data_IF_440906979863
#
_entry.id   IF_440906979863
#
_cell.length_a   1.000
_cell.length_b   1.000
_cell.length_c   1.000
_cell.angle_alpha   90.00
_cell.angle_beta   90.00
_cell.angle_gamma   90.00
#
_symmetry.space_group_name_H-M   'P 1'
#
loop_
_entity.id
_entity.type
_entity.pdbx_description
1 polymer ?
#
# COMPACT_ATOMS: atom_id res chain seq x y z
N UNK A 1 -3.36 14.80 -20.98
CA UNK A 1 -3.56 15.57 -19.41
C UNK A 1 -3.01 14.29 -18.42
N UNK A 2 -1.59 14.68 -18.06
CA UNK A 2 -0.88 14.27 -17.44
C UNK A 2 -0.57 12.75 -16.27
N UNK A 3 -0.80 11.87 -17.10
CA UNK A 3 -0.75 10.49 -16.20
C UNK A 3 0.59 9.97 -15.21
N UNK A 4 1.52 10.95 -15.27
CA UNK A 4 2.70 11.42 -14.94
C UNK A 4 2.29 11.79 -12.61
N UNK A 5 1.22 12.45 -13.04
CA UNK A 5 0.29 13.42 -11.47
C UNK A 5 0.14 12.68 -10.84
N UNK A 6 -0.63 11.04 -11.34
CA UNK A 6 -0.96 9.79 -10.47
C UNK A 6 -0.26 9.29 -9.77
N UNK A 7 0.90 9.08 -9.58
CA UNK A 7 1.96 7.75 -8.84
C UNK A 7 2.03 8.17 -7.83
N UNK A 8 2.40 9.71 -7.89
CA UNK A 8 3.28 10.48 -6.72
C UNK A 8 2.14 10.98 -5.73
N UNK A 9 0.79 11.12 -6.02
CA UNK A 9 -0.03 11.04 -5.29
C UNK A 9 -0.60 10.15 -4.48
N UNK A 10 -0.93 8.88 -5.24
CA UNK A 10 -1.46 7.42 -5.04
C UNK A 10 -0.12 7.38 -3.68
N UNK A 11 1.32 7.48 -4.18
CA UNK A 11 2.20 6.85 -3.16
C UNK A 11 1.97 8.02 -1.47
N UNK A 12 1.81 9.20 -1.96
CA UNK A 12 1.78 10.32 -0.94
C UNK A 12 0.25 9.95 -0.11
N UNK A 13 -0.89 9.40 -0.69
CA UNK A 13 -2.00 9.02 0.26
C UNK A 13 -1.65 7.49 0.82
N UNK A 14 -1.09 6.53 0.07
CA UNK A 14 -0.42 5.65 0.77
C UNK A 14 0.29 6.02 2.49
N UNK A 15 0.81 6.95 1.97
CA UNK A 15 1.92 7.60 3.06
C UNK A 15 1.47 8.18 4.46
N UNK A 16 0.47 8.58 3.76
CA UNK A 16 -0.84 9.70 4.70
C UNK A 16 -1.86 8.60 5.69
N UNK A 17 -1.83 7.12 4.86
CA UNK A 17 -2.37 5.64 5.75
C UNK A 17 -1.42 5.36 6.45
N UNK A 18 0.07 5.82 6.64
CA UNK A 18 0.88 4.64 7.16
C UNK A 18 1.10 5.82 8.72
N UNK A 19 0.39 6.98 8.98
CA UNK A 19 0.36 7.89 9.69
C UNK A 19 -0.76 7.45 10.58
N UNK A 20 -1.55 6.78 10.09
CA UNK A 20 -3.00 6.53 11.04
C UNK A 20 -2.60 5.53 12.08
N UNK A 21 -3.27 5.17 12.87
CA UNK A 21 -2.99 4.60 14.19
C UNK A 21 -2.98 2.87 13.53
N UNK A 22 -4.58 2.77 12.77
CA UNK A 22 -5.37 1.54 12.39
C UNK A 22 -4.90 1.28 10.96
N UNK A 23 -4.31 0.80 10.02
CA UNK A 23 -4.59 0.56 8.67
C UNK A 23 -5.69 -0.62 8.38
N UNK A 24 -6.18 -0.37 7.57
CA UNK A 24 -7.21 -1.22 6.98
C UNK A 24 -7.02 -1.36 5.53
N UNK A 25 -6.76 -3.01 5.32
CA UNK A 25 -6.87 -3.18 3.90
C UNK A 25 -7.73 -2.29 3.23
N UNK A 26 -8.68 -2.40 3.39
CA UNK A 26 -9.84 -1.69 2.79
C UNK A 26 -9.95 -0.44 2.54
N UNK A 27 -9.10 0.58 3.43
CA UNK A 27 -8.86 1.66 2.97
C UNK A 27 -7.68 2.05 1.56
N UNK A 28 -7.07 0.89 1.32
CA UNK A 28 -5.92 1.05 0.24
C UNK A 28 -6.58 1.06 -0.95
N UNK A 29 -6.08 1.92 -1.71
CA UNK A 29 -6.73 1.73 -3.53
C UNK A 29 -6.60 0.27 -4.38
N UNK A 30 -7.73 0.00 -4.44
CA UNK A 30 -7.85 -1.27 -5.23
C UNK A 30 -7.01 -2.54 -6.25
N UNK A 31 -5.82 -0.99 -6.79
CA UNK A 31 -4.76 -1.54 -7.30
C UNK A 31 -3.48 -1.82 -7.09
N UNK A 32 -3.06 -1.48 -5.23
CA UNK A 32 -2.37 -1.94 -4.32
C UNK A 32 -2.92 -2.84 -3.69
N UNK A 33 -4.14 -2.91 -3.08
CA UNK A 33 -4.58 -4.47 -2.43
C UNK A 33 -3.92 -6.04 -2.93
N UNK A 34 -3.99 -6.22 -4.09
CA UNK A 34 -3.63 -7.38 -5.01
C UNK A 34 -1.75 -7.62 -4.56
N UNK A 35 -0.88 -6.42 -4.54
CA UNK A 35 0.44 -6.54 -4.45
C UNK A 35 0.29 -6.73 -2.66
N UNK A 36 -0.08 -5.61 -2.20
CA UNK A 36 -0.30 -5.77 -0.48
C UNK A 36 -0.43 -7.06 0.51
N UNK A 37 -1.94 -7.92 -0.46
CA UNK A 37 -2.30 -8.67 0.19
C UNK A 37 -0.93 -10.52 -0.59
N UNK A 38 -0.37 -10.15 -1.44
CA UNK A 38 0.62 -10.77 -2.08
C UNK A 38 1.79 -11.38 -0.92
N UNK A 39 1.48 -9.50 -0.56
CA UNK A 39 3.18 -9.27 0.62
C UNK A 39 2.91 -9.81 1.17
N UNK A 40 1.98 -9.92 1.78
CA UNK A 40 1.60 -9.82 3.51
C UNK A 40 0.89 -11.30 3.61
N UNK A 41 0.99 -12.18 2.65
CA UNK A 41 1.02 -13.49 2.17
C UNK A 41 1.19 -14.26 3.13
N UNK A 42 1.05 -15.18 4.41
CA UNK A 42 2.17 -15.78 5.39
C UNK A 42 2.49 -14.66 6.30
N UNK A 43 1.64 -13.83 6.35
CA UNK A 43 2.33 -12.98 7.36
C UNK A 43 1.78 -12.54 8.65
N UNK A 44 1.39 -12.61 9.67
CA UNK A 44 -0.02 -12.00 10.70
C UNK A 44 -0.79 -11.36 10.76
N UNK A 45 -1.78 -10.98 10.47
CA UNK A 45 -2.39 -10.28 9.59
C UNK A 45 -3.94 -10.09 11.25
N UNK A 46 -3.96 -9.05 11.65
CA UNK A 46 -4.97 -8.71 12.89
C UNK A 46 -6.29 -8.08 12.01
N UNK A 47 -7.42 -8.94 12.82
CA UNK A 47 -8.77 -8.55 12.31
C UNK A 47 -9.13 -7.50 13.66
N UNK A 48 -9.30 -6.39 13.01
CA UNK A 48 -10.57 -5.67 14.23
C UNK A 48 -12.14 -5.14 13.45
N UNK A 49 -12.88 -5.99 14.33
CA UNK A 49 -14.00 -5.29 13.64
C UNK A 49 -14.58 -5.87 12.19
N UNK A 50 -14.16 -7.12 12.18
CA UNK A 50 -14.22 -7.51 11.09
C UNK A 50 -13.99 -7.43 9.57
N UNK A 51 -12.79 -6.74 10.03
CA UNK A 51 -11.79 -5.69 8.57
C UNK A 51 -10.52 -6.19 9.30
N UNK A 52 -9.83 -6.23 8.21
CA UNK A 52 -8.34 -6.91 8.12
C UNK A 52 -7.58 -5.52 8.11
N UNK A 53 -6.92 -5.68 9.33
CA UNK A 53 -6.02 -4.45 10.00
C UNK A 53 -4.50 -5.17 9.83
N UNK A 54 -3.79 -3.99 8.91
CA UNK A 54 -2.22 -4.12 8.87
C UNK A 54 -1.63 -3.69 9.80
N UNK A 55 -0.72 -4.83 10.71
CA UNK A 55 0.46 -4.19 11.25
C UNK A 55 1.26 -2.71 10.83
N UNK A 56 1.52 -1.74 11.63
CA UNK A 56 2.39 -0.78 10.88
C UNK A 56 3.68 -0.75 10.68
N UNK A 57 3.98 -1.97 11.17
CA UNK A 57 5.38 -2.17 10.75
C UNK A 57 5.38 -3.00 9.63
N UNK A 58 4.49 -3.90 9.26
CA UNK A 58 4.10 -4.47 7.75
C UNK A 58 3.94 -3.78 6.95
N UNK A 59 2.45 -2.75 7.14
CA UNK A 59 2.18 -1.09 6.19
C UNK A 59 4.03 -0.97 5.46
N UNK A 60 4.82 -0.74 6.64
CA UNK A 60 5.58 0.74 6.11
C UNK A 60 6.81 -0.56 5.53
N UNK A 61 6.84 -1.69 6.05
CA UNK A 61 8.18 -2.55 4.93
C UNK A 61 7.71 -2.78 3.39
N UNK A 62 6.03 -3.16 3.52
CA UNK A 62 5.35 -3.12 1.99
C UNK A 62 5.58 -1.66 1.99
N UNK A 63 5.20 -0.28 2.05
CA UNK A 63 5.53 0.74 1.67
C UNK A 63 6.76 0.94 1.04
N UNK A 64 7.80 0.60 1.90
CA UNK A 64 9.11 0.90 1.44
C UNK A 64 9.92 0.05 0.00
N UNK A 65 9.48 -1.31 0.24
CA UNK A 65 9.47 -2.44 -1.04
C UNK A 65 8.80 -1.57 -2.04
N UNK A 66 7.26 -0.79 -2.16
CA UNK A 66 6.54 -0.31 -3.21
C UNK A 66 7.21 1.33 -3.56
N UNK A 67 8.00 1.94 -2.67
CA UNK A 67 9.06 2.79 -3.19
C UNK A 67 10.01 2.33 -3.82
N UNK A 68 10.71 1.37 -3.25
CA UNK A 68 12.07 0.82 -4.08
C UNK A 68 11.76 0.26 -5.48
N UNK A 69 10.08 -0.13 -5.23
CA UNK A 69 10.13 -0.84 -6.60
C UNK A 69 8.93 0.22 -7.84
N UNK A 70 8.76 1.63 -7.34
CA UNK A 70 8.02 2.73 -7.50
C UNK A 70 8.74 2.68 -9.09
N UNK A 71 9.96 2.56 -9.02
CA UNK A 71 11.02 3.33 -10.31
C UNK A 71 10.53 2.10 -11.02
N UNK A 72 10.50 0.95 -10.82
CA UNK A 72 10.00 -0.20 -11.62
C UNK A 72 8.79 0.10 -12.34
N UNK A 73 7.49 0.31 -11.51
CA UNK A 73 6.49 0.49 -11.49
C UNK A 73 6.33 1.76 -12.89
N UNK A 74 7.08 3.02 -12.28
CA UNK A 74 7.20 3.96 -14.05
C UNK A 74 7.17 3.45 -15.26
N UNK A 75 8.04 2.16 -15.50
CA UNK A 75 8.56 1.95 -16.16
C UNK A 75 7.17 0.76 -16.91
N UNK A 76 6.44 0.36 -16.02
CA UNK A 76 5.56 -1.01 -16.99
C UNK A 76 3.91 -0.24 -17.00
N UNK A 77 4.11 1.07 -16.56
CA UNK A 77 2.59 2.19 -16.40
C UNK A 77 2.62 2.29 -18.58
N UNK A 78 3.83 2.08 -18.96
CA UNK A 78 3.91 2.42 -20.52
C UNK A 78 2.80 1.74 -21.39
#
# INVERSE_FOLDING_TARGET
MNQLITISEKINALWRLSQKETIFLDDLEPEFKPDLQTFILGDTLYMKEGKLVIGKNLYNKWLNKLRSKGFDYEIDFK
#
